data_IF_779923521062
#
_entry.id   IF_779923521062
#
_cell.length_a   1.000
_cell.length_b   1.000
_cell.length_c   1.000
_cell.angle_alpha   90.00
_cell.angle_beta   90.00
_cell.angle_gamma   90.00
#
_symmetry.space_group_name_H-M   'P 1'
#
loop_
_entity.id
_entity.type
_entity.pdbx_description
1 polymer ?
#
# COMPACT_ATOMS: atom_id res chain seq x y z
N UNK A 1 -12.66 -41.49 -51.67
CA UNK A 1 -11.79 -40.30 -50.80
C UNK A 1 -13.07 -40.28 -49.87
N UNK A 2 -12.61 -40.99 -48.54
CA UNK A 2 -12.89 -40.86 -47.96
C UNK A 2 -12.46 -39.77 -46.80
N UNK A 3 -13.29 -38.51 -46.33
CA UNK A 3 -12.01 -37.59 -45.62
C UNK A 3 -12.17 -37.58 -44.28
N UNK A 4 -11.50 -37.42 -43.41
CA UNK A 4 -11.24 -36.88 -41.82
C UNK A 4 -12.15 -36.71 -41.14
N UNK A 5 -13.07 -37.83 -40.48
CA UNK A 5 -13.87 -37.90 -39.46
C UNK A 5 -12.83 -38.64 -38.06
N UNK A 6 -12.23 -38.65 -37.78
CA UNK A 6 -11.75 -39.31 -36.99
C UNK A 6 -10.74 -38.24 -35.59
N UNK A 7 -10.69 -37.11 -35.57
CA UNK A 7 -9.76 -36.48 -35.04
C UNK A 7 -10.46 -35.29 -33.68
N UNK A 8 -11.42 -35.70 -33.55
CA UNK A 8 -12.55 -35.33 -32.30
C UNK A 8 -13.23 -35.78 -31.42
N UNK A 9 -12.58 -37.34 -30.53
CA UNK A 9 -12.89 -37.80 -29.55
C UNK A 9 -12.33 -38.05 -28.84
N UNK A 10 -10.76 -37.59 -29.36
CA UNK A 10 -9.81 -38.01 -27.81
C UNK A 10 -9.96 -37.06 -26.77
N UNK A 11 -9.93 -35.63 -26.79
CA UNK A 11 -9.79 -34.80 -25.74
C UNK A 11 -10.90 -34.37 -24.78
N UNK A 12 -12.24 -35.59 -25.20
CA UNK A 12 -13.47 -34.98 -24.18
C UNK A 12 -13.77 -36.46 -23.31
N UNK A 13 -12.41 -37.49 -23.28
CA UNK A 13 -12.58 -38.10 -22.38
C UNK A 13 -11.67 -37.65 -21.11
N UNK A 14 -10.91 -37.64 -21.31
CA UNK A 14 -9.71 -37.07 -20.29
C UNK A 14 -10.05 -35.84 -19.45
N UNK A 15 -11.01 -35.51 -19.69
CA UNK A 15 -10.99 -34.14 -18.96
C UNK A 15 -12.64 -34.13 -17.36
N UNK A 16 -13.31 -35.59 -17.69
CA UNK A 16 -14.24 -36.08 -17.00
C UNK A 16 -13.68 -37.16 -15.42
N UNK A 17 -12.19 -37.31 -15.26
CA UNK A 17 -11.98 -38.20 -14.56
C UNK A 17 -10.49 -37.77 -13.64
N UNK A 18 -10.79 -36.25 -13.33
CA UNK A 18 -10.32 -36.05 -11.87
C UNK A 18 -11.17 -35.46 -11.06
N UNK A 19 -11.64 -36.75 -10.26
CA UNK A 19 -12.22 -36.49 -9.15
C UNK A 19 -10.97 -35.89 -8.46
N UNK A 20 -11.26 -34.60 -7.48
CA UNK A 20 -10.08 -34.14 -6.59
C UNK A 20 -10.55 -34.85 -5.12
N UNK A 21 -9.35 -35.83 -5.99
CA UNK A 21 -9.40 -36.71 -4.08
C UNK A 21 -9.18 -36.15 -3.20
N UNK A 22 -9.57 -35.47 -2.20
CA UNK A 22 -9.16 -34.61 -1.42
C UNK A 22 -8.06 -34.81 -0.04
N UNK A 23 -7.35 -35.89 -0.82
CA UNK A 23 -6.93 -36.72 0.16
C UNK A 23 -5.10 -36.76 -0.23
N UNK A 24 -4.74 -35.69 -0.26
CA UNK A 24 -3.58 -35.14 -0.18
C UNK A 24 -2.74 -33.98 0.83
N UNK A 25 -3.28 -35.07 2.08
CA UNK A 25 -2.22 -34.75 3.48
C UNK A 25 -1.47 -34.15 3.07
N UNK A 26 -0.63 -33.17 2.96
CA UNK A 26 1.01 -32.67 2.56
C UNK A 26 1.29 -32.78 4.21
N UNK A 27 2.20 -34.12 3.85
CA UNK A 27 3.05 -34.63 5.21
C UNK A 27 4.06 -33.74 5.31
N UNK A 28 3.94 -32.21 5.70
CA UNK A 28 4.49 -31.95 6.27
C UNK A 28 4.28 -31.36 7.88
N UNK A 29 4.75 -31.53 8.82
CA UNK A 29 4.66 -31.39 10.14
C UNK A 29 4.35 -30.03 10.57
N UNK A 30 3.18 -29.67 10.31
CA UNK A 30 3.24 -28.28 11.30
C UNK A 30 3.70 -28.17 12.21
N UNK A 31 4.57 -27.39 13.14
CA UNK A 31 5.34 -27.18 14.52
C UNK A 31 3.89 -27.00 15.23
N UNK A 32 3.86 -28.00 16.59
CA UNK A 32 2.90 -27.33 17.13
C UNK A 32 2.55 -26.01 18.05
N UNK A 33 2.17 -24.96 17.07
CA UNK A 33 2.17 -23.00 17.41
C UNK A 33 0.89 -22.87 17.19
N UNK A 34 0.22 -21.63 17.66
CA UNK A 34 -1.00 -21.01 17.86
C UNK A 34 -1.16 -20.41 16.45
N UNK A 35 -2.43 -20.78 16.41
CA UNK A 35 -2.29 -20.58 14.16
C UNK A 35 -2.29 -19.06 14.43
N UNK A 36 -1.90 -18.94 13.95
CA UNK A 36 -1.38 -17.35 13.87
C UNK A 36 -2.89 -16.85 12.66
N UNK A 37 -4.15 -16.03 12.92
CA UNK A 37 -5.21 -15.39 11.96
C UNK A 37 -4.51 -14.34 10.80
N UNK A 38 -4.21 -14.86 9.50
CA UNK A 38 -3.69 -14.04 8.76
C UNK A 38 -4.41 -12.52 8.48
N UNK A 39 -3.73 -11.89 8.30
CA UNK A 39 -4.75 -10.35 8.20
C UNK A 39 -4.69 -9.69 6.66
N UNK A 40 -6.16 -10.18 6.55
CA UNK A 40 -6.55 -9.91 4.85
C UNK A 40 -5.86 -8.89 4.28
N UNK A 41 -5.96 -7.46 5.28
CA UNK A 41 -5.66 -6.30 4.84
C UNK A 41 -3.98 -5.84 5.36
N UNK A 42 -3.16 -6.86 5.18
CA UNK A 42 -1.90 -6.99 5.57
C UNK A 42 -0.81 -6.32 4.46
N UNK A 43 -1.25 -6.46 2.76
CA UNK A 43 -0.54 -5.54 1.90
C UNK A 43 -1.06 -4.51 2.40
N UNK A 44 -1.78 -4.02 2.38
CA UNK A 44 -2.20 -2.68 2.46
C UNK A 44 -2.06 -1.53 4.10
N UNK A 45 -1.83 -2.63 4.93
CA UNK A 45 -0.86 -1.68 6.20
C UNK A 45 0.34 -1.47 6.28
N UNK A 46 1.47 -3.09 5.58
CA UNK A 46 2.50 -3.08 5.41
C UNK A 46 3.05 -3.55 3.91
N UNK A 47 2.73 -2.30 2.78
CA UNK A 47 3.39 -2.23 1.82
C UNK A 47 4.59 -2.40 1.42
N UNK A 48 5.18 -2.17 2.34
CA UNK A 48 6.71 -1.86 2.85
C UNK A 48 7.67 -3.50 2.99
N UNK A 49 6.60 -4.44 3.95
CA UNK A 49 7.05 -5.90 3.77
C UNK A 49 7.11 -6.52 2.99
N UNK A 50 6.10 -6.20 1.62
CA UNK A 50 5.55 -7.14 0.51
C UNK A 50 6.95 -7.20 -0.71
N UNK A 51 7.52 -8.21 -0.71
CA UNK A 51 8.55 -8.39 -1.94
C UNK A 51 8.05 -7.40 -3.17
N UNK A 52 8.57 -7.05 -4.12
CA UNK A 52 8.63 -6.25 -5.32
C UNK A 52 7.87 -7.50 -6.25
N UNK A 53 7.15 -6.92 -7.21
CA UNK A 53 6.58 -7.53 -7.91
C UNK A 53 7.24 -8.15 -9.95
N UNK A 54 8.27 -7.63 -9.31
CA UNK A 54 9.34 -7.49 -10.42
C UNK A 54 10.10 -8.65 -10.21
N UNK A 55 9.96 -10.16 -10.24
CA UNK A 55 10.79 -11.11 -10.02
C UNK A 55 12.43 -11.12 -10.38
N UNK A 56 13.07 -10.16 -11.07
CA UNK A 56 14.03 -10.42 -11.88
C UNK A 56 15.03 -9.54 -10.88
N UNK A 57 14.51 -8.94 -9.35
CA UNK A 57 15.15 -8.17 -8.86
C UNK A 57 14.99 -8.55 -6.97
N UNK A 58 13.75 -9.67 -7.21
CA UNK A 58 13.73 -10.31 -6.56
C UNK A 58 15.23 -11.45 -5.72
N UNK A 59 15.39 -11.58 -4.41
CA UNK A 59 16.65 -12.47 -3.78
C UNK A 59 16.23 -12.49 -2.30
N UNK A 60 15.83 -13.82 -2.00
CA UNK A 60 15.61 -14.14 -0.55
C UNK A 60 16.31 -13.96 0.52
N UNK A 61 17.45 -13.86 0.21
CA UNK A 61 18.32 -13.35 1.21
C UNK A 61 18.25 -11.84 1.42
N UNK A 62 18.29 -11.17 0.91
CA UNK A 62 18.47 -9.63 0.60
C UNK A 62 16.89 -9.52 0.83
N UNK A 63 16.11 -10.11 0.85
CA UNK A 63 14.56 -9.52 1.51
C UNK A 63 14.35 -10.34 3.02
N UNK A 64 15.20 -11.32 3.25
CA UNK A 64 15.45 -11.27 4.53
C UNK A 64 15.92 -10.76 5.43
N UNK A 65 17.37 -10.14 5.04
CA UNK A 65 18.48 -8.82 5.77
C UNK A 65 17.56 -7.89 5.90
N UNK A 66 16.92 -7.36 5.16
CA UNK A 66 16.07 -6.18 5.10
C UNK A 66 15.11 -5.94 5.56
N UNK A 67 14.14 -7.45 5.83
CA UNK A 67 12.92 -7.59 6.67
C UNK A 67 13.59 -7.31 7.93
N UNK A 68 14.57 -7.99 8.47
CA UNK A 68 15.46 -7.77 10.05
C UNK A 68 15.79 -6.88 10.17
N UNK A 69 16.20 -5.74 9.54
CA UNK A 69 16.96 -4.59 9.89
C UNK A 69 14.97 -3.60 9.69
N UNK A 70 14.23 -3.97 8.93
CA UNK A 70 13.04 -2.62 9.14
C UNK A 70 12.66 -3.10 10.52
N UNK A 71 12.61 -4.50 10.93
CA UNK A 71 11.51 -5.45 12.57
C UNK A 71 12.74 -4.25 13.72
N UNK A 72 13.98 -4.21 13.63
CA UNK A 72 14.96 -3.68 14.47
C UNK A 72 14.55 -2.07 14.68
N UNK A 73 14.41 -1.57 13.44
CA UNK A 73 14.25 -0.25 13.50
C UNK A 73 12.88 0.36 13.68
N UNK A 74 11.72 -0.74 13.41
CA UNK A 74 9.73 -0.36 14.15
C UNK A 74 9.95 -1.01 15.21
N UNK A 75 10.80 -1.27 16.28
CA UNK A 75 11.37 -1.31 17.46
C UNK A 75 11.67 0.12 18.72
N UNK A 76 12.50 0.84 18.03
CA UNK A 76 13.36 1.70 18.24
C UNK A 76 12.14 3.03 18.02
N UNK A 77 11.48 3.16 16.55
CA UNK A 77 10.27 4.10 16.23
C UNK A 77 9.01 3.47 16.11
N UNK A 78 7.94 4.18 16.95
CA UNK A 78 6.79 3.60 16.94
C UNK A 78 6.16 4.26 15.11
N UNK A 79 5.65 3.01 14.18
CA UNK A 79 5.48 3.66 12.36
C UNK A 79 4.15 3.36 12.67
N UNK A 80 2.98 4.11 12.81
CA UNK A 80 1.72 3.67 12.84
C UNK A 80 1.04 3.65 11.82
N UNK A 81 -0.10 2.60 11.63
CA UNK A 81 -0.96 2.81 10.40
C UNK A 81 -1.37 3.41 10.19
N UNK A 82 -1.09 3.44 8.34
CA UNK A 82 -1.65 4.79 7.47
C UNK A 82 -1.68 4.38 6.12
N UNK A 83 -2.62 5.05 5.56
CA UNK A 83 -3.06 4.84 4.19
C UNK A 83 -2.93 5.93 3.29
N UNK A 84 -2.95 6.09 2.03
CA UNK A 84 -3.15 6.89 1.32
C UNK A 84 -4.69 7.31 0.84
N UNK A 85 -4.25 9.43 1.53
CA UNK A 85 -5.56 9.52 2.11
C UNK A 85 -5.38 10.16 3.21
N UNK A 86 -4.70 9.08 4.45
CA UNK A 86 -4.34 9.80 5.72
C UNK A 86 -3.52 11.41 5.68
N UNK A 87 -4.26 11.57 7.27
CA UNK A 87 -3.26 12.86 7.60
C UNK A 87 -2.20 12.39 8.24
N UNK A 88 -1.07 12.71 8.29
CA UNK A 88 -0.11 12.01 9.07
C UNK A 88 1.37 13.17 9.36
N UNK A 89 1.21 13.67 10.73
CA UNK A 89 2.38 14.52 10.98
C UNK A 89 3.88 13.68 11.40
N UNK A 90 5.18 14.10 10.60
CA UNK A 90 6.00 12.87 10.91
C UNK A 90 6.84 14.65 11.51
N UNK A 91 7.87 13.87 12.35
CA UNK A 91 8.60 14.92 13.25
C UNK A 91 10.25 14.28 12.81
N UNK A 92 10.98 15.42 12.03
CA UNK A 92 12.47 15.27 12.01
C UNK A 92 13.81 15.75 12.25
N UNK A 93 14.55 14.94 12.58
CA UNK A 93 16.00 15.82 13.26
C UNK A 93 16.10 16.86 11.76
N UNK A 94 16.61 18.03 12.00
CA UNK A 94 17.08 18.52 11.13
C UNK A 94 18.35 19.99 12.04
N UNK A 95 19.43 19.34 11.49
CA UNK A 95 20.58 20.09 12.09
C UNK A 95 20.38 22.11 12.30
N UNK A 96 19.96 22.35 10.79
CA UNK A 96 19.74 23.55 10.57
C UNK A 96 18.80 24.21 10.85
N UNK A 97 17.65 23.69 11.52
CA UNK A 97 16.74 24.67 12.56
C UNK A 97 17.32 24.76 14.31
N UNK A 98 16.79 25.85 14.52
CA UNK A 98 16.87 26.10 16.22
C UNK A 98 16.76 25.14 17.26
N UNK A 99 15.31 24.39 16.83
CA UNK A 99 15.11 23.59 17.86
C UNK A 99 15.24 21.92 17.45
N UNK A 100 16.23 21.71 16.09
CA UNK A 100 16.95 20.85 15.80
C UNK A 100 15.97 19.73 15.19
N UNK A 101 14.70 20.10 15.01
CA UNK A 101 13.48 19.39 14.84
C UNK A 101 12.37 20.02 13.84
N UNK A 102 11.91 19.55 12.96
CA UNK A 102 11.31 19.66 11.90
C UNK A 102 9.88 18.97 11.61
N UNK A 103 8.65 19.51 12.38
CA UNK A 103 7.38 18.62 12.16
C UNK A 103 6.80 19.39 10.92
N UNK A 104 6.20 18.10 10.34
CA UNK A 104 5.53 18.75 8.84
C UNK A 104 4.32 17.71 9.53
N UNK A 105 3.31 18.40 9.18
CA UNK A 105 1.75 17.85 8.57
C UNK A 105 1.09 18.03 7.33
N UNK A 106 0.86 16.56 6.91
CA UNK A 106 0.12 16.95 5.28
C UNK A 106 -0.36 15.55 4.65
N UNK A 107 -1.23 14.94 4.22
CA UNK A 107 -2.15 14.34 3.46
C UNK A 107 -1.31 13.43 2.66
N UNK A 108 -1.18 12.29 2.97
CA UNK A 108 -0.06 10.93 2.38
C UNK A 108 -0.88 11.10 1.13
N UNK A 109 -0.12 11.50 0.00
CA UNK A 109 -0.47 11.32 -1.20
C UNK A 109 -0.35 10.33 -1.93
N UNK A 110 0.63 9.07 -1.85
CA UNK A 110 1.45 7.98 -2.14
C UNK A 110 2.30 7.29 -1.18
N UNK A 111 2.14 6.28 -1.40
CA UNK A 111 2.81 5.40 -0.88
C UNK A 111 3.83 4.09 -1.93
N UNK A 112 5.17 4.56 -2.03
CA UNK A 112 5.96 3.51 -2.97
C UNK A 112 7.37 3.03 -2.87
N UNK A 113 7.81 2.46 -3.49
CA UNK A 113 8.64 1.66 -3.21
C UNK A 113 8.65 0.39 -2.07
N UNK A 114 9.92 -0.50 -2.25
CA UNK A 114 9.48 -1.68 -1.11
C UNK A 114 11.00 -1.91 0.02
N UNK A 115 10.79 -2.60 1.00
CA UNK A 115 11.77 -3.19 1.80
C UNK A 115 12.36 -1.94 2.41
N UNK A 116 13.16 -1.71 2.76
CA UNK A 116 14.07 -0.54 3.38
C UNK A 116 13.90 1.39 2.70
N UNK A 117 14.03 0.72 1.04
CA UNK A 117 13.63 2.22 0.69
C UNK A 117 12.06 2.74 0.53
N UNK A 118 11.30 1.78 1.45
CA UNK A 118 10.28 2.21 1.24
C UNK A 118 9.57 3.83 1.49
N UNK A 119 9.33 4.49 0.60
CA UNK A 119 8.53 6.21 0.49
C UNK A 119 7.31 6.41 0.54
N UNK A 120 7.17 7.27 1.71
CA UNK A 120 6.10 7.84 1.00
C UNK A 120 5.89 9.88 0.99
N UNK A 121 4.81 9.99 0.36
CA UNK A 121 4.90 11.65 0.00
C UNK A 121 3.62 12.13 1.19
N UNK A 122 4.50 12.80 1.36
CA UNK A 122 3.28 14.40 1.99
C UNK A 122 2.91 15.59 1.64
N UNK A 123 1.75 15.94 1.31
CA UNK A 123 1.57 17.46 0.76
C UNK A 123 0.55 18.37 2.17
N UNK A 124 1.20 19.41 1.84
CA UNK A 124 0.04 20.32 2.25
C UNK A 124 -0.04 21.89 1.97
N UNK A 125 -0.75 22.50 1.38
CA UNK A 125 -0.55 23.89 1.26
C UNK A 125 -0.24 25.49 2.69
N UNK A 126 1.17 25.67 2.62
CA UNK A 126 1.48 26.76 3.33
C UNK A 126 1.19 27.93 3.24
N UNK A 127 1.03 28.78 3.65
CA UNK A 127 0.70 30.33 3.07
C UNK A 127 0.85 30.35 1.63
N UNK A 128 -0.65 29.46 1.23
CA UNK A 128 -0.70 29.56 -0.35
C UNK A 128 -0.16 28.85 -1.33
N UNK A 129 1.27 28.15 -0.80
CA UNK A 129 2.30 27.41 -1.97
C UNK A 129 2.16 26.11 -1.18
N UNK A 130 1.89 25.46 -2.35
CA UNK A 130 1.66 23.96 -2.16
C UNK A 130 2.97 23.07 -1.98
N UNK A 131 3.22 22.74 -0.75
CA UNK A 131 4.74 21.79 -0.58
C UNK A 131 4.61 20.81 -0.30
N UNK A 132 5.50 19.90 -0.69
CA UNK A 132 5.77 18.36 -1.06
C UNK A 132 6.68 17.76 0.12
N UNK A 133 7.21 17.32 0.64
CA UNK A 133 7.57 16.35 1.43
C UNK A 133 8.06 14.41 1.02
N UNK A 134 8.95 14.19 0.58
CA UNK A 134 8.92 12.73 0.86
C UNK A 134 10.04 12.62 1.56
N UNK A 135 8.96 11.32 2.58
CA UNK A 135 10.14 10.63 3.70
C UNK A 135 10.07 9.23 2.98
N UNK A 136 11.15 8.88 3.52
CA UNK A 136 12.02 7.47 3.56
C UNK A 136 11.72 6.70 5.20
N UNK A 137 10.36 5.99 5.11
CA UNK A 137 9.83 5.18 6.52
C UNK A 137 10.84 4.75 7.16
N UNK A 138 12.30 4.26 6.79
CA UNK A 138 13.01 3.68 7.78
C UNK A 138 14.24 4.46 7.88
N UNK A 139 14.35 6.32 7.47
CA UNK A 139 15.50 6.80 7.73
C UNK A 139 15.65 7.12 9.29
N UNK A 140 16.83 7.43 9.74
CA UNK A 140 17.45 7.47 10.46
C UNK A 140 16.71 8.87 11.52
N UNK A 141 16.81 9.60 10.98
CA UNK A 141 16.54 11.09 11.01
C UNK A 141 14.95 11.45 11.21
N UNK A 142 14.17 10.53 11.41
CA UNK A 142 12.37 10.44 11.49
C UNK A 142 13.08 10.41 13.36
N UNK A 143 12.28 10.93 14.13
CA UNK A 143 11.71 11.07 15.45
C UNK A 143 10.85 9.76 15.77
N UNK A 144 9.49 10.56 15.12
CA UNK A 144 7.96 10.61 15.46
C UNK A 144 7.67 10.46 14.16
N UNK A 145 6.13 9.18 14.23
CA UNK A 145 5.51 9.80 13.21
C UNK A 145 4.46 9.39 13.80
N UNK A 146 3.29 10.25 13.31
CA UNK A 146 1.64 10.16 14.34
C UNK A 146 0.59 10.55 13.16
N UNK A 147 -0.31 9.56 13.40
CA UNK A 147 -1.43 9.51 12.24
C UNK A 147 -2.40 10.37 12.85
N UNK A 148 -3.00 11.86 12.31
CA UNK A 148 -3.58 12.52 12.53
C UNK A 148 -4.94 12.30 12.33
N UNK A 149 -5.19 11.61 11.59
CA UNK A 149 -6.43 11.40 10.93
C UNK A 149 -6.37 10.26 10.00
N UNK A 150 -7.06 8.77 10.11
CA UNK A 150 -6.68 7.75 9.55
C UNK A 150 -8.49 7.30 8.68
N UNK A 151 -7.88 7.73 7.40
CA UNK A 151 -8.97 7.78 6.15
C UNK A 151 -8.17 6.85 4.82
N UNK A 152 -8.77 6.20 4.38
CA UNK A 152 -8.61 5.96 3.00
C UNK A 152 -9.29 6.59 1.62
N UNK A 153 -9.03 6.85 0.47
CA UNK A 153 -9.39 7.78 -0.13
C UNK A 153 -10.32 6.36 -1.61
N UNK A 154 -10.52 7.11 -2.71
CA UNK A 154 -11.16 6.01 -3.54
C UNK A 154 -10.02 5.19 -4.51
N UNK A 155 -9.03 6.00 -4.54
CA UNK A 155 -7.65 5.59 -5.20
C UNK A 155 -6.42 5.53 -4.42
N UNK A 156 -5.85 5.04 -5.19
CA UNK A 156 -3.70 4.34 -4.45
C UNK A 156 -3.16 5.64 -4.51
N UNK A 157 -2.99 6.33 -5.18
CA UNK A 157 -2.21 7.65 -5.59
C UNK A 157 -3.40 9.02 -5.76
N UNK A 158 -2.69 9.57 -4.96
CA UNK A 158 -3.52 10.85 -5.09
C UNK A 158 -2.63 11.94 -5.49
N UNK A 159 -1.58 11.71 -6.59
CA UNK A 159 -0.79 13.05 -6.99
C UNK A 159 -1.53 14.01 -7.91
N UNK A 160 -2.41 13.77 -8.20
CA UNK A 160 -3.38 14.73 -8.47
C UNK A 160 -4.20 16.08 -7.95
N UNK A 161 -4.01 15.93 -6.76
CA UNK A 161 -3.55 16.85 -6.15
C UNK A 161 -2.73 17.73 -6.20
N UNK A 162 -1.95 18.03 -7.09
CA UNK A 162 -1.34 19.28 -7.72
C UNK A 162 -2.13 20.12 -7.85
N UNK A 163 -2.54 19.82 -9.11
CA UNK A 163 -3.67 19.93 -9.97
C UNK A 163 -4.91 20.51 -9.89
N UNK A 164 -5.37 20.06 -8.45
CA UNK A 164 -6.66 20.58 -8.31
C UNK A 164 -6.76 21.92 -7.20
N UNK A 165 -7.90 21.97 -6.69
CA UNK A 165 -8.41 23.64 -6.29
C UNK A 165 -7.77 22.94 -4.65
N UNK A 166 -6.80 24.22 -4.34
CA UNK A 166 -6.40 24.08 -2.43
C UNK A 166 -6.89 23.92 -1.68
N UNK A 167 -7.83 23.79 -1.46
CA UNK A 167 -8.94 23.63 -0.53
C UNK A 167 -8.87 22.24 0.05
N UNK A 168 -8.82 21.06 -0.98
CA UNK A 168 -8.53 19.63 -1.17
C UNK A 168 -7.17 19.22 -0.62
N UNK A 169 -6.10 20.09 -0.27
CA UNK A 169 -4.75 19.92 -0.13
C UNK A 169 -4.58 20.96 1.11
N UNK A 170 -5.24 21.84 1.90
CA UNK A 170 -4.53 22.59 2.61
C UNK A 170 -4.93 22.22 3.78
N UNK A 171 -4.48 21.51 5.11
CA UNK A 171 -4.42 21.21 6.36
C UNK A 171 -3.66 22.01 7.16
N UNK A 172 -4.63 22.46 8.55
CA UNK A 172 -3.85 23.12 9.91
C UNK A 172 -3.03 22.16 10.43
N UNK A 173 -1.88 23.18 10.85
CA UNK A 173 -0.48 22.14 11.44
C UNK A 173 -0.69 21.91 12.73
N UNK A 174 -2.16 22.80 13.45
CA UNK A 174 -2.10 22.43 15.14
C UNK A 174 -3.00 21.47 15.05
N UNK A 175 -3.60 20.89 13.66
CA UNK A 175 -4.60 19.74 13.93
C UNK A 175 -5.17 18.72 15.15
N UNK A 176 -5.80 18.47 15.84
CA UNK A 176 -5.62 17.54 16.67
C UNK A 176 -5.81 16.22 16.01
N UNK A 177 -5.36 14.80 17.04
CA UNK A 177 -5.45 13.95 16.48
C UNK A 177 -6.60 13.50 16.57
N UNK A 178 -7.73 12.79 15.61
CA UNK A 178 -8.53 11.96 15.78
C UNK A 178 -8.91 10.35 15.93
N UNK A 179 -9.24 9.93 17.19
CA UNK A 179 -8.98 8.76 17.50
C UNK A 179 -9.64 7.99 16.47
N UNK A 180 -9.09 6.97 16.20
CA UNK A 180 -10.03 5.91 15.35
C UNK A 180 -10.54 5.00 16.84
N UNK A 181 -12.05 4.36 16.54
CA UNK A 181 -12.73 3.06 17.41
C UNK A 181 -11.66 2.11 17.35
N UNK A 182 -11.01 1.07 18.04
CA UNK A 182 -10.59 -0.08 18.17
C UNK A 182 -11.43 -1.06 17.31
N UNK A 183 -11.23 -1.86 16.37
CA UNK A 183 -11.85 -2.95 15.75
C UNK A 183 -13.28 -2.27 14.52
N UNK A 184 -13.48 -1.15 14.43
CA UNK A 184 -14.09 -0.13 13.34
C UNK A 184 -12.94 -0.54 12.01
N UNK A 185 -13.90 -0.68 10.74
CA UNK A 185 -13.04 -0.97 9.45
C UNK A 185 -12.57 0.70 9.65
N UNK A 186 -11.57 1.06 8.68
CA UNK A 186 -11.19 2.13 8.32
C UNK A 186 -11.53 2.74 7.21
N UNK A 187 -12.53 4.16 7.84
CA UNK A 187 -13.60 4.92 6.75
C UNK A 187 -13.08 5.22 5.60
N UNK A 188 -13.66 4.80 3.98
CA UNK A 188 -13.45 5.38 3.17
C UNK A 188 -13.66 6.94 2.67
N UNK A 189 -13.63 7.41 2.33
CA UNK A 189 -13.87 9.00 2.11
C UNK A 189 -14.26 8.73 0.53
N UNK A 190 -15.64 9.36 0.18
CA UNK A 190 -15.80 9.05 -0.93
C UNK A 190 -15.86 10.86 -2.25
N UNK A 191 -15.36 11.60 -1.20
CA UNK A 191 -14.98 13.02 -1.41
C UNK A 191 -14.22 12.76 -2.97
N UNK A 192 -15.29 13.38 -3.82
CA UNK A 192 -14.47 13.95 -5.22
C UNK A 192 -14.17 15.51 -5.49
N UNK A 193 -12.42 15.43 -5.99
CA UNK A 193 -12.48 16.53 -6.05
C UNK A 193 -12.41 17.39 -7.20
N UNK A 194 -12.32 18.69 -7.00
CA UNK A 194 -12.55 19.64 -8.08
C UNK A 194 -11.06 19.90 -8.39
N UNK A 195 -11.22 19.88 -9.88
CA UNK A 195 -9.91 20.00 -10.35
C UNK A 195 -9.56 21.57 -11.21
N UNK A 196 -8.32 22.68 -11.09
CA UNK A 196 -7.86 23.29 -11.72
C UNK A 196 -8.52 23.53 -13.04
N UNK A 197 -8.91 24.71 -13.73
CA UNK A 197 -8.45 24.60 -15.04
C UNK A 197 -7.40 24.33 -15.44
N UNK A 198 -7.03 23.68 -16.68
CA UNK A 198 -6.07 23.38 -17.29
C UNK A 198 -5.26 24.80 -18.24
N UNK A 199 -3.82 24.20 -18.14
CA UNK A 199 -3.07 22.77 -17.85
C UNK A 199 -2.70 22.11 -16.78
N UNK A 200 -2.77 21.17 -16.86
CA UNK A 200 -2.40 20.31 -15.40
C UNK A 200 -1.14 19.44 -15.70
N UNK A 201 -0.56 18.96 -15.22
CA UNK A 201 0.85 18.40 -14.83
C UNK A 201 0.66 16.80 -15.68
N UNK A 202 -0.63 16.01 -15.45
CA UNK A 202 -0.70 14.75 -16.30
C UNK A 202 -2.25 14.91 -17.02
N UNK A 203 -1.91 13.99 -17.74
CA UNK A 203 -3.47 13.90 -18.50
C UNK A 203 -4.76 13.02 -18.00
N UNK A 204 -4.94 13.38 -16.17
CA UNK A 204 -5.67 12.57 -15.65
C UNK A 204 -7.13 11.96 -16.61
N UNK A 205 -7.41 12.71 -17.61
CA UNK A 205 -8.65 12.12 -18.12
C UNK A 205 -8.10 10.62 -19.14
N UNK A 206 -7.24 10.40 -19.13
CA UNK A 206 -6.86 9.11 -19.37
C UNK A 206 -6.68 8.08 -18.62
N UNK A 207 -6.16 8.39 -17.10
CA UNK A 207 -6.60 7.52 -16.23
C UNK A 207 -7.59 7.00 -15.25
N UNK A 208 -7.55 5.86 -14.77
CA UNK A 208 -8.91 5.57 -14.14
C UNK A 208 -9.05 5.81 -12.47
N UNK A 209 -8.48 7.12 -12.70
CA UNK A 209 -8.97 8.15 -11.24
C UNK A 209 -10.49 8.42 -10.70
N UNK A 210 -10.86 7.70 -9.42
CA UNK A 210 -12.39 7.10 -9.22
C UNK A 210 -12.68 8.90 -8.47
N UNK A 211 -11.39 9.43 -7.91
CA UNK A 211 -11.36 10.50 -7.02
C UNK A 211 -11.78 11.93 -7.20
N UNK A 212 -11.46 12.18 -9.16
CA UNK A 212 -11.73 13.35 -9.65
C UNK A 212 -13.17 13.34 -9.76
N UNK A 213 -13.72 14.33 -9.46
CA UNK A 213 -15.51 14.65 -10.07
C UNK A 213 -15.65 14.62 -11.16
N UNK A 214 -14.84 15.43 -12.49
CA UNK A 214 -14.96 14.99 -13.96
C UNK A 214 -13.73 15.52 -14.78
N UNK A 215 -12.78 14.94 -14.70
CA UNK A 215 -11.83 15.37 -15.91
C UNK A 215 -12.04 15.52 -17.37
N UNK A 216 -13.37 14.93 -18.26
CA UNK A 216 -13.51 15.17 -19.04
C UNK A 216 -13.92 16.67 -19.66
N UNK A 217 -15.06 17.44 -18.88
CA UNK A 217 -15.59 18.09 -19.33
C UNK A 217 -14.23 19.22 -19.58
N UNK A 218 -13.51 19.89 -18.48
CA UNK A 218 -12.45 20.29 -18.45
C UNK A 218 -11.09 20.58 -19.45
N UNK A 219 -11.36 19.26 -19.91
CA UNK A 219 -10.42 19.11 -20.95
C UNK A 219 -10.26 19.61 -22.41
N UNK A 220 -9.30 20.06 -22.82
CA UNK A 220 -9.17 21.17 -23.69
C UNK A 220 -10.02 20.70 -25.10
N UNK A 221 -10.11 21.45 -26.22
CA UNK A 221 -11.17 20.46 -27.58
C UNK A 221 -10.03 19.72 -28.32
N UNK A 222 -8.49 20.16 -27.97
CA UNK A 222 -7.40 19.40 -28.55
C UNK A 222 -7.58 18.06 -28.09
N UNK A 223 -7.34 18.18 -26.89
CA UNK A 223 -7.29 16.63 -26.34
C UNK A 223 -8.56 16.10 -26.84
N UNK A 224 -9.09 16.48 -26.83
CA UNK A 224 -11.01 15.60 -26.88
C UNK A 224 -10.30 15.05 -28.48
N UNK A 225 -10.04 15.59 -29.33
CA UNK A 225 -9.60 15.46 -30.68
C UNK A 225 -9.29 14.14 -30.76
N UNK A 226 -7.64 14.37 -29.87
CA UNK A 226 -6.96 13.66 -30.26
C UNK A 226 -6.87 12.24 -29.43
N UNK A 227 -8.40 12.40 -28.46
CA UNK A 227 -8.74 11.15 -27.39
C UNK A 227 -8.54 9.66 -27.99
N UNK A 228 -9.22 9.62 -29.18
CA UNK A 228 -9.10 7.98 -29.72
C UNK A 228 -7.51 7.49 -30.42
N UNK A 229 -6.72 8.35 -30.46
CA UNK A 229 -5.30 8.40 -30.56
C UNK A 229 -4.55 8.16 -29.13
N UNK A 230 -4.71 8.84 -28.44
CA UNK A 230 -3.78 9.27 -27.74
C UNK A 230 -4.65 7.70 -26.16
N UNK A 231 -5.82 7.28 -26.00
CA UNK A 231 -6.71 6.47 -25.23
C UNK A 231 -5.44 5.56 -24.77
N UNK A 232 -4.85 5.30 -23.68
CA UNK A 232 -4.76 3.97 -23.17
C UNK A 232 -5.62 2.66 -23.03
N UNK A 233 -5.40 1.86 -24.37
CA UNK A 233 -6.11 0.73 -24.07
C UNK A 233 -5.29 0.09 -22.59
N UNK A 234 -6.46 0.00 -22.11
CA UNK A 234 -6.01 -0.56 -20.56
C UNK A 234 -6.32 -2.26 -20.94
N UNK A 235 -4.75 -3.03 -21.44
CA UNK A 235 -4.77 -4.15 -21.64
C UNK A 235 -4.78 -5.05 -20.44
N UNK A 236 -4.00 -4.27 -19.27
CA UNK A 236 -3.52 -4.50 -18.37
C UNK A 236 -4.25 -5.29 -17.14
N UNK A 237 -5.90 -4.74 -17.73
CA UNK A 237 -6.99 -5.19 -17.08
C UNK A 237 -7.17 -6.64 -17.39
N UNK A 238 -7.01 -7.35 -18.29
CA UNK A 238 -7.26 -8.51 -19.33
C UNK A 238 -5.44 -9.50 -19.20
N UNK A 239 -4.31 -8.83 -18.55
CA UNK A 239 -3.26 -10.01 -18.34
C UNK A 239 -3.26 -10.59 -17.22
N UNK A 240 -3.78 -11.99 -17.42
CA UNK A 240 -3.64 -12.56 -16.66
C UNK A 240 -2.38 -13.00 -15.95
N UNK A 241 -1.38 -13.12 -16.75
CA UNK A 241 0.01 -13.32 -16.37
C UNK A 241 0.98 -12.08 -15.62
N UNK A 242 0.31 -11.07 -16.05
CA UNK A 242 0.80 -9.87 -14.44
C UNK A 242 0.08 -10.15 -13.65
N UNK A 243 -0.39 -10.39 -13.53
CA UNK A 243 -1.33 -10.36 -11.99
C UNK A 243 -1.42 -12.07 -11.51
N UNK A 244 -0.80 -12.86 -12.48
CA UNK A 244 -0.69 -14.14 -11.50
C UNK A 244 1.45 -13.90 -10.93
N UNK A 245 1.92 -13.00 -11.53
CA UNK A 245 3.64 -12.50 -11.43
C UNK A 245 3.47 -11.27 -9.73
N UNK A 246 2.22 -10.68 -10.42
CA UNK A 246 2.40 -9.63 -9.21
C UNK A 246 1.09 -10.14 -7.73
N UNK A 247 0.30 -11.36 -8.02
CA UNK A 247 0.15 -12.23 -6.99
C UNK A 247 1.42 -13.21 -6.60
N UNK A 248 2.26 -13.71 -7.37
CA UNK A 248 3.64 -14.09 -6.44
C UNK A 248 3.79 -13.63 -5.44
N UNK A 249 3.70 -12.57 -4.66
CA UNK A 249 3.69 -12.45 -3.30
C UNK A 249 2.34 -13.65 -2.80
N UNK A 250 2.41 -14.58 -2.86
CA UNK A 250 1.40 -15.92 -2.54
C UNK A 250 0.89 -15.46 -0.78
N UNK A 251 -0.21 -15.82 -1.13
CA UNK A 251 -0.91 -15.56 0.57
C UNK A 251 0.13 -16.41 1.33
N UNK A 252 1.10 -17.44 0.99
CA UNK A 252 2.30 -18.20 1.69
C UNK A 252 3.30 -17.04 1.96
N UNK A 253 3.27 -16.29 1.36
CA UNK A 253 4.18 -15.24 1.52
C UNK A 253 3.95 -14.55 2.41
N UNK A 254 2.75 -13.70 2.38
CA UNK A 254 2.31 -13.18 3.20
C UNK A 254 2.18 -13.63 4.66
N UNK A 255 2.07 -15.02 5.14
CA UNK A 255 1.64 -15.48 6.06
C UNK A 255 3.26 -15.97 6.63
N UNK A 256 3.80 -16.04 5.66
CA UNK A 256 5.31 -16.30 6.19
C UNK A 256 5.89 -14.95 6.96
N UNK A 257 5.69 -13.94 6.28
CA UNK A 257 6.01 -12.64 6.85
C UNK A 257 5.75 -12.74 8.15
N UNK A 258 4.29 -12.29 8.18
CA UNK A 258 3.60 -12.38 9.73
C UNK A 258 3.81 -13.13 10.90
N UNK A 259 4.36 -14.68 10.53
CA UNK A 259 5.04 -15.10 10.93
C UNK A 259 6.28 -15.21 11.83
N UNK A 260 7.11 -14.39 10.39
CA UNK A 260 8.57 -13.97 11.18
C UNK A 260 8.46 -12.69 11.78
N UNK A 261 7.41 -11.39 11.59
CA UNK A 261 7.10 -10.44 12.49
C UNK A 261 6.51 -10.54 13.62
N UNK A 262 5.64 -11.94 14.06
CA UNK A 262 5.00 -12.34 15.07
C UNK A 262 6.27 -12.95 16.11
N UNK A 263 7.00 -13.90 15.52
CA UNK A 263 8.01 -14.84 16.35
C UNK A 263 9.17 -14.03 16.55
N UNK A 264 9.64 -12.60 15.82
CA UNK A 264 10.61 -11.42 16.28
C UNK A 264 9.52 -10.28 17.49
N UNK A 265 8.13 -10.23 17.70
CA UNK A 265 7.71 -9.54 18.58
C UNK A 265 8.02 -10.52 20.09
N UNK A 266 7.66 -12.08 19.63
CA UNK A 266 7.61 -12.80 20.66
C UNK A 266 8.75 -13.15 22.08
N UNK A 267 9.65 -13.40 20.63
CA UNK A 267 11.61 -12.93 21.12
C UNK A 267 11.46 -12.16 22.23
N UNK A 268 11.60 -10.78 21.34
CA UNK A 268 11.52 -9.40 22.08
C UNK A 268 11.51 -9.03 23.41
N UNK A 269 10.00 -9.72 23.41
CA UNK A 269 9.02 -9.80 24.39
C UNK A 269 9.65 -10.48 25.32
N UNK A 270 10.04 -11.68 25.34
CA UNK A 270 10.42 -12.82 26.43
C UNK A 270 11.99 -12.59 26.38
N UNK A 271 12.24 -11.69 25.93
CA UNK A 271 13.70 -11.18 25.88
C UNK A 271 13.37 -9.65 27.17
N UNK A 272 12.75 -9.45 27.17
CA UNK A 272 11.97 -8.17 28.16
C UNK A 272 12.78 -7.03 27.34
N UNK A 273 12.83 -7.02 26.29
CA UNK A 273 13.41 -5.83 25.42
C UNK A 273 12.26 -4.33 25.26
N UNK A 274 11.30 -4.98 24.55
CA UNK A 274 10.57 -3.57 24.56
C UNK A 274 9.17 -4.69 25.42
N UNK A 275 7.72 -4.03 24.94
CA UNK A 275 6.31 -4.28 25.32
C UNK A 275 5.70 -3.76 23.60
N UNK A 276 6.53 -2.72 22.67
CA UNK A 276 5.82 -2.63 21.51
C UNK A 276 5.23 -4.19 20.76
N UNK A 277 3.97 -3.53 19.68
CA UNK A 277 3.43 -4.75 19.25
C UNK A 277 3.86 -4.02 17.60
N UNK A 278 4.91 -4.25 16.58
CA UNK A 278 4.86 -3.85 15.37
C UNK A 278 3.08 -4.55 14.41
N UNK A 279 2.29 -5.41 14.39
CA UNK A 279 1.44 -6.29 13.87
C UNK A 279 0.50 -5.67 14.88
N UNK A 280 -0.21 -4.94 13.94
CA UNK A 280 -1.69 -4.25 14.58
C UNK A 280 -2.38 -3.66 13.18
N UNK A 281 -3.41 -3.88 13.89
CA UNK A 281 -4.47 -3.79 12.41
C UNK A 281 -5.87 -2.53 13.60
N UNK A 282 -6.32 -1.12 13.11
CA UNK A 282 -7.16 -0.42 13.69
C UNK A 282 -8.44 -1.28 13.33
N UNK A 283 -8.33 -2.25 12.42
CA UNK A 283 -9.62 -3.00 12.03
C UNK A 283 -9.70 -4.52 12.96
N UNK A 284 -8.61 -5.13 13.34
CA UNK A 284 -8.37 -6.02 14.15
C UNK A 284 -7.73 -5.70 14.70
N UNK A 285 -8.11 -5.17 16.15
CA UNK A 285 -7.73 -4.99 17.79
C UNK A 285 -6.89 -6.76 17.88
N UNK A 286 -5.86 -7.03 18.00
CA UNK A 286 -5.16 -8.08 18.28
C UNK A 286 -6.05 -8.94 19.84
N UNK A 287 -6.89 -9.37 19.90
CA UNK A 287 -7.76 -10.06 20.88
C UNK A 287 -7.28 -10.78 22.49
N UNK A 288 -5.51 -10.62 22.33
CA UNK A 288 -4.54 -11.06 23.46
C UNK A 288 -4.66 -10.11 24.29
N UNK A 289 -4.83 -9.68 25.48
CA UNK A 289 -4.87 -9.43 27.11
C UNK A 289 -3.87 -10.20 27.88
#
# INVERSE_FOLDING_TARGET
MVTARLIRRCWLRLASQRRVTSDATSQYAQPSGTTIKHMPEFPLIYPDFIPTPIWGRRNALREELERTDMLQRRMNIDIPEFYVGSIVAVTCSDANMGNRQNRFLGICISRSHYGLSHRFVLRNVVDGLGVEVMYELYNPTILKIETIKLEKRLDDDLTYLVDALPEYSTFDFHLEPVAHPAGAPVPINPLKVKMRPPPWTRRWELLDCKGIEDSWTLATPYFKRKFHKTKVKDLRKYDLIADHREAGSDLETEMKIEQEMHEFEVTRHRMGATKRRILRSAAQPSVHR
#
